data_IF_253526009489
#
_entry.id   IF_253526009489
#
_cell.length_a   1.000
_cell.length_b   1.000
_cell.length_c   1.000
_cell.angle_alpha   90.00
_cell.angle_beta   90.00
_cell.angle_gamma   90.00
#
_symmetry.space_group_name_H-M   'P 1'
#
loop_
_entity.id
_entity.type
_entity.pdbx_description
1 polymer ?
#
# COMPACT_ATOMS: atom_id res chain seq x y z
N UNK A 1 -2.55 -29.51 3.28
CA UNK A 1 -2.31 -28.19 2.00
C UNK A 1 -3.05 -27.81 1.72
N UNK A 2 -3.45 -27.94 0.02
CA UNK A 2 -4.23 -27.69 -1.16
C UNK A 2 -5.49 -27.22 -0.47
N UNK A 3 -6.51 -28.04 0.25
CA UNK A 3 -7.79 -27.46 0.85
C UNK A 3 -7.47 -26.30 1.76
N UNK A 4 -6.50 -26.51 2.71
CA UNK A 4 -6.31 -25.64 4.00
C UNK A 4 -6.43 -23.80 2.94
N UNK A 5 -4.86 -24.25 2.41
CA UNK A 5 -5.01 -22.94 1.62
C UNK A 5 -6.45 -22.30 0.77
N UNK A 6 -6.93 -22.92 -0.08
CA UNK A 6 -8.21 -22.63 -0.77
C UNK A 6 -9.56 -22.26 0.33
N UNK A 7 -9.40 -22.77 1.69
CA UNK A 7 -10.40 -22.42 3.14
C UNK A 7 -9.94 -20.59 3.55
N UNK A 8 -8.65 -20.76 3.55
CA UNK A 8 -7.62 -19.10 3.70
C UNK A 8 -8.22 -18.22 3.05
N UNK A 9 -7.67 -18.63 1.86
CA UNK A 9 -8.46 -17.94 0.38
C UNK A 9 -9.78 -17.81 -0.05
N UNK A 10 -10.74 -18.38 0.64
CA UNK A 10 -11.88 -17.66 0.85
C UNK A 10 -12.02 -16.76 1.92
N UNK A 11 -11.60 -16.78 3.18
CA UNK A 11 -11.72 -16.42 4.15
C UNK A 11 -10.87 -14.73 3.93
N UNK A 12 -9.74 -15.07 3.44
CA UNK A 12 -9.01 -13.77 3.02
C UNK A 12 -9.60 -13.17 2.08
N UNK A 13 -10.36 -13.79 0.77
CA UNK A 13 -11.60 -12.74 -0.01
C UNK A 13 -12.85 -12.41 0.51
N UNK A 14 -12.99 -13.11 1.71
CA UNK A 14 -14.14 -12.37 2.36
C UNK A 14 -14.08 -11.03 3.41
N UNK A 15 -12.60 -11.05 4.00
CA UNK A 15 -11.94 -10.34 4.67
C UNK A 15 -11.82 -8.89 3.60
N UNK A 16 -10.91 -8.77 2.91
CA UNK A 16 -10.43 -8.19 1.91
C UNK A 16 -11.64 -7.72 0.96
N UNK A 17 -13.02 -7.92 0.81
CA UNK A 17 -14.05 -7.41 0.43
C UNK A 17 -14.71 -6.61 1.40
N UNK A 18 -14.78 -6.96 2.38
CA UNK A 18 -15.02 -6.12 3.59
C UNK A 18 -14.30 -5.17 3.79
N UNK A 19 -13.07 -5.07 3.96
CA UNK A 19 -12.04 -4.12 4.15
C UNK A 19 -12.09 -2.72 2.72
N UNK A 20 -11.83 -3.51 2.06
CA UNK A 20 -12.28 -2.36 0.05
C UNK A 20 -13.35 -2.19 0.22
N UNK A 21 -14.65 -2.34 0.69
CA UNK A 21 -15.51 -1.38 1.06
C UNK A 21 -15.86 -0.28 2.58
N UNK A 22 -14.66 -0.54 3.29
CA UNK A 22 -14.75 0.04 4.36
C UNK A 22 -13.15 0.29 4.81
N UNK A 23 -12.46 0.58 4.13
CA UNK A 23 -11.00 0.83 4.13
C UNK A 23 -10.52 2.40 5.12
N UNK A 24 -10.50 2.71 6.23
CA UNK A 24 -11.23 3.59 7.20
C UNK A 24 -9.62 4.50 6.95
N UNK A 25 -8.53 3.27 6.67
CA UNK A 25 -6.75 4.13 6.32
C UNK A 25 -6.86 4.37 5.24
N UNK A 26 -7.22 4.04 4.05
CA UNK A 26 -7.11 4.77 2.96
C UNK A 26 -8.31 5.92 2.23
N UNK A 27 -7.82 7.15 2.49
CA UNK A 27 -8.37 8.44 1.91
C UNK A 27 -8.14 7.78 0.03
N UNK A 28 -8.85 7.68 -0.73
CA UNK A 28 -9.07 7.29 -1.87
C UNK A 28 -8.45 8.71 -2.86
N UNK A 29 -7.97 8.30 -4.43
CA UNK A 29 -8.07 9.10 -5.34
C UNK A 29 -9.61 9.09 -6.41
N UNK A 30 -9.60 9.37 -7.09
CA UNK A 30 -10.89 9.44 -8.01
C UNK A 30 -10.36 8.59 -9.75
N UNK A 31 -9.09 8.89 -9.95
CA UNK A 31 -8.51 7.73 -11.09
C UNK A 31 -7.85 7.40 -10.71
N UNK A 32 -7.83 6.10 -11.02
CA UNK A 32 -6.98 4.49 -10.97
C UNK A 32 -6.16 4.88 -12.09
N UNK A 33 -5.29 3.68 -12.11
CA UNK A 33 -4.05 3.23 -13.33
C UNK A 33 -5.01 2.20 -14.00
N UNK A 34 -6.34 1.92 -13.22
CA UNK A 34 -7.01 1.10 -14.51
C UNK A 34 -8.43 1.42 -15.08
N UNK A 35 -7.74 3.05 -15.50
CA UNK A 35 -8.94 3.88 -15.76
C UNK A 35 -8.33 4.45 -17.07
N UNK A 36 -8.15 3.33 -17.95
CA UNK A 36 -7.28 3.07 -19.11
C UNK A 36 -7.63 4.47 -20.35
N UNK A 37 -8.93 5.17 -20.24
CA UNK A 37 -9.50 6.02 -20.87
C UNK A 37 -9.09 7.50 -20.30
N UNK A 38 -8.72 7.74 -18.84
CA UNK A 38 -8.36 8.85 -18.18
C UNK A 38 -6.88 9.28 -18.76
N UNK A 39 -6.31 10.07 -19.20
CA UNK A 39 -5.27 10.42 -19.60
C UNK A 39 -4.48 11.02 -18.64
N UNK A 40 -5.00 10.77 -17.26
CA UNK A 40 -4.11 11.40 -15.45
C UNK A 40 -3.97 9.97 -15.06
N UNK A 41 -4.53 8.78 -15.77
CA UNK A 41 -4.42 7.22 -14.79
C UNK A 41 -3.03 6.84 -14.76
N UNK A 42 -1.95 7.14 -15.58
CA UNK A 42 -0.26 7.16 -15.33
C UNK A 42 -0.19 7.99 -13.71
N UNK A 43 -0.58 9.02 -13.91
CA UNK A 43 -0.12 9.84 -12.69
C UNK A 43 -0.92 9.76 -11.10
N UNK A 44 -1.82 8.42 -11.41
CA UNK A 44 -2.24 7.50 -10.04
C UNK A 44 -1.30 7.17 -8.90
N UNK A 45 -1.40 8.32 -7.57
CA UNK A 45 -0.49 7.87 -7.04
C UNK A 45 -0.56 7.46 -5.43
N UNK A 46 0.01 6.51 -4.63
CA UNK A 46 -0.89 6.15 -3.19
C UNK A 46 0.39 6.79 -2.58
N UNK A 47 0.31 7.68 -1.59
CA UNK A 47 1.09 7.70 -0.14
C UNK A 47 0.97 6.80 0.93
N UNK A 48 1.85 6.30 0.95
CA UNK A 48 1.71 5.75 2.18
C UNK A 48 2.42 6.25 3.29
N UNK A 49 1.57 6.79 4.39
CA UNK A 49 2.52 6.87 5.79
C UNK A 49 3.17 6.54 6.94
N UNK A 50 3.65 6.68 7.66
CA UNK A 50 4.14 6.91 9.40
C UNK A 50 2.62 6.35 9.96
N UNK A 51 1.81 7.97 9.82
CA UNK A 51 0.24 7.71 10.48
C UNK A 51 -0.38 9.05 10.09
N UNK A 52 -1.43 9.10 10.71
CA UNK A 52 -2.19 10.00 10.94
C UNK A 52 -2.16 11.38 10.87
N UNK A 53 -1.26 11.80 11.49
CA UNK A 53 -0.52 13.69 11.65
C UNK A 53 -0.11 13.39 9.76
N UNK A 54 1.42 12.72 9.24
CA UNK A 54 1.61 12.69 8.09
C UNK A 54 0.56 12.64 6.63
N UNK A 55 -0.36 11.85 6.97
CA UNK A 55 -1.46 11.38 6.33
C UNK A 55 -2.26 12.76 6.19
N UNK A 56 -2.75 13.56 7.53
CA UNK A 56 -3.32 15.17 7.74
C UNK A 56 -2.99 15.76 6.83
N UNK A 57 -1.15 15.96 6.61
CA UNK A 57 -0.55 16.91 5.91
C UNK A 57 -0.78 16.54 4.24
N UNK A 58 -0.60 15.47 4.03
CA UNK A 58 -0.97 15.10 2.65
C UNK A 58 -2.45 15.29 2.40
N UNK A 59 -2.93 14.66 3.12
CA UNK A 59 -4.40 14.71 2.44
C UNK A 59 -5.32 16.38 2.17
N UNK A 60 -4.80 17.02 3.37
CA UNK A 60 -4.76 18.68 2.56
C UNK A 60 -4.36 19.29 1.66
N UNK A 61 -3.04 18.69 1.01
CA UNK A 61 -2.49 19.31 0.01
C UNK A 61 -2.39 18.77 -1.33
N UNK A 62 -2.80 17.32 -1.87
CA UNK A 62 -3.08 16.19 -2.48
C UNK A 62 -3.80 16.82 -3.56
N UNK A 63 -3.66 16.48 -4.52
CA UNK A 63 -4.54 16.34 -5.83
C UNK A 63 -5.33 15.16 -5.44
N UNK A 64 -6.59 15.40 -5.11
CA UNK A 64 -7.65 14.37 -5.10
C UNK A 64 -8.48 13.59 -5.97
N UNK A 65 -7.94 14.07 -7.28
CA UNK A 65 -8.20 13.29 -8.74
C UNK A 65 -7.62 12.18 -8.95
N UNK A 66 -5.87 12.44 -8.84
CA UNK A 66 -4.63 11.00 -8.76
C UNK A 66 -4.20 10.99 -7.44
N UNK A 67 -3.99 11.23 -6.06
CA UNK A 67 -3.19 11.04 -5.46
C UNK A 67 -4.03 10.61 -3.91
N UNK A 68 -3.50 9.01 -3.48
CA UNK A 68 -4.73 8.32 -2.76
C UNK A 68 -3.34 8.40 -1.18
N UNK A 69 -4.10 8.62 -0.30
CA UNK A 69 -3.33 8.21 0.83
C UNK A 69 -3.65 7.45 2.01
N UNK A 70 -2.83 6.33 2.48
CA UNK A 70 -2.82 5.50 3.45
C UNK A 70 -2.37 5.34 4.54
N UNK A 71 -3.08 5.16 5.57
CA UNK A 71 -2.50 5.71 7.23
C UNK A 71 -2.00 4.55 7.71
N UNK A 72 -0.81 4.24 7.75
CA UNK A 72 0.06 3.20 8.58
C UNK A 72 -0.59 3.36 10.29
N UNK A 73 -0.31 2.17 11.02
CA UNK A 73 -0.18 2.29 12.58
C UNK A 73 0.43 1.88 13.37
N UNK A 74 1.76 2.55 13.31
CA UNK A 74 2.55 2.05 14.36
C UNK A 74 3.78 1.20 13.14
N UNK A 75 4.97 0.96 13.65
CA UNK A 75 5.78 -0.35 13.00
C UNK A 75 4.95 -1.30 12.36
N UNK A 76 4.82 -1.62 10.94
CA UNK A 76 4.39 -2.61 10.06
C UNK A 76 5.12 -3.61 10.78
N UNK A 77 4.74 -4.95 11.05
CA UNK A 77 5.03 -6.59 10.86
C UNK A 77 6.30 -6.60 9.67
N UNK A 78 7.51 -7.04 10.14
CA UNK A 78 9.08 -7.67 9.75
C UNK A 78 8.71 -8.78 9.24
N UNK A 79 8.03 -8.68 8.20
CA UNK A 79 7.96 -9.78 7.11
C UNK A 79 9.10 -10.74 6.24
N UNK A 80 10.26 -10.69 7.04
CA UNK A 80 11.63 -11.14 6.80
C UNK A 80 11.32 -12.96 7.25
N UNK A 81 11.60 -13.71 6.21
CA UNK A 81 11.21 -15.01 6.46
C UNK A 81 9.71 -15.37 6.81
N UNK A 82 8.97 -14.76 7.04
CA UNK A 82 7.59 -15.53 7.00
C UNK A 82 6.49 -15.49 5.44
N UNK A 83 5.80 -16.70 5.94
CA UNK A 83 5.15 -17.26 4.92
C UNK A 83 3.89 -15.80 4.09
N UNK A 84 3.16 -16.31 3.40
CA UNK A 84 2.03 -15.28 2.73
C UNK A 84 1.36 -15.35 3.89
N UNK A 85 0.85 -16.49 4.51
CA UNK A 85 -0.47 -16.62 4.89
C UNK A 85 -0.41 -16.05 6.52
N UNK A 86 0.64 -15.56 7.23
CA UNK A 86 0.80 -14.83 7.90
C UNK A 86 0.96 -13.42 7.51
N UNK A 87 1.45 -12.89 6.58
CA UNK A 87 1.15 -11.74 5.77
C UNK A 87 -0.29 -11.46 5.46
N UNK A 88 -1.43 -12.39 5.00
CA UNK A 88 -2.42 -11.90 5.09
C UNK A 88 -3.35 -12.22 6.58
N UNK A 89 -3.01 -12.74 7.48
CA UNK A 89 -4.11 -12.71 8.56
C UNK A 89 -3.36 -11.47 9.46
N UNK A 90 -2.33 -10.65 8.95
CA UNK A 90 -2.19 -9.11 9.44
C UNK A 90 -2.86 -8.20 8.57
N UNK A 91 -3.55 -7.37 9.51
CA UNK A 91 -5.06 -6.61 9.47
C UNK A 91 -4.00 -4.99 8.30
N UNK A 92 -2.88 -4.91 8.96
CA UNK A 92 -2.33 -3.58 8.19
C UNK A 92 -1.68 -3.94 6.86
N UNK A 93 -1.11 -4.81 6.63
CA UNK A 93 -1.28 -5.78 5.06
C UNK A 93 -2.33 -6.03 4.36
N UNK A 94 -3.21 -6.76 5.20
CA UNK A 94 -4.21 -6.67 4.19
C UNK A 94 -5.10 -5.71 3.95
N UNK A 95 -5.37 -4.62 4.14
CA UNK A 95 -6.11 -3.17 4.10
C UNK A 95 -5.22 -2.76 2.77
N UNK A 96 -3.65 -2.58 3.06
CA UNK A 96 -2.97 -2.19 2.29
C UNK A 96 -2.76 -3.09 0.81
N UNK A 97 -2.99 -4.26 0.71
CA UNK A 97 -2.93 -5.31 -0.48
C UNK A 97 -4.54 -4.89 -0.63
N UNK A 98 -5.38 -4.65 -0.47
CA UNK A 98 -6.96 -4.49 -0.50
C UNK A 98 -7.10 -3.11 -1.24
N UNK A 99 -5.80 -1.79 -0.54
CA UNK A 99 -5.99 -0.73 -1.21
C UNK A 99 -5.34 -0.88 -2.56
N UNK A 100 -3.96 -1.40 -2.53
CA UNK A 100 -3.31 -1.69 -4.25
C UNK A 100 -3.95 -2.41 -5.17
N UNK A 101 -4.92 -3.31 -4.70
CA UNK A 101 -5.27 -4.42 -5.43
C UNK A 101 -4.71 -5.97 -5.79
N UNK A 102 -3.66 -5.75 -5.05
CA UNK A 102 -2.69 -7.28 -5.60
C UNK A 102 -2.52 -8.30 -4.33
N UNK A 103 -3.95 -8.51 -3.90
CA UNK A 103 -4.02 -10.13 -3.12
C UNK A 103 -3.87 -11.32 -4.27
N UNK A 104 -4.56 -11.08 -5.73
CA UNK A 104 -4.41 -12.45 -6.73
C UNK A 104 -3.77 -12.08 -7.55
N UNK A 105 -3.74 -10.95 -8.07
CA UNK A 105 -2.77 -10.86 -9.20
C UNK A 105 -2.17 -9.32 -8.91
N UNK A 106 -1.31 -8.67 -10.25
CA UNK A 106 -0.58 -6.92 -10.60
C UNK A 106 -1.57 -7.07 -11.79
N UNK A 107 -2.41 -7.92 -12.19
CA UNK A 107 -3.06 -7.00 -13.56
C UNK A 107 -4.37 -5.81 -13.35
N UNK A 108 -4.73 -5.65 -11.83
CA UNK A 108 -5.61 -4.91 -11.68
C UNK A 108 -4.76 -3.73 -10.35
N UNK A 109 -3.38 -3.49 -10.32
CA UNK A 109 -3.02 -3.09 -9.74
C UNK A 109 -3.67 -1.36 -9.53
N UNK A 110 -3.70 -0.57 -8.67
CA UNK A 110 -4.63 0.16 -8.70
C UNK A 110 -4.31 1.66 -9.21
N UNK A 111 -2.74 1.83 -8.67
CA UNK A 111 -1.98 3.17 -8.44
C UNK A 111 -0.75 2.80 -9.51
N UNK A 112 -0.44 3.37 -10.58
CA UNK A 112 1.36 3.55 -11.53
C UNK A 112 2.39 4.41 -10.02
N UNK A 113 1.84 5.15 -9.31
CA UNK A 113 3.37 5.53 -8.89
C UNK A 113 2.59 4.70 -6.91
N UNK A 114 3.80 3.88 -6.31
CA UNK A 114 3.29 3.70 -4.92
C UNK A 114 4.47 4.51 -4.08
N UNK A 115 4.52 5.76 -2.98
CA UNK A 115 4.95 6.41 -2.30
C UNK A 115 4.92 5.94 -0.99
N UNK A 116 6.52 5.53 -0.34
CA UNK A 116 6.80 5.47 0.79
C UNK A 116 6.71 7.10 1.38
N UNK A 117 6.42 7.52 2.30
CA UNK A 117 6.06 8.53 2.84
C UNK A 117 6.40 8.65 4.86
N UNK A 118 7.76 8.67 4.59
CA UNK A 118 7.68 8.53 5.95
C UNK A 118 8.95 9.67 6.78
N UNK A 119 8.99 10.09 7.67
CA UNK A 119 9.74 10.83 8.54
C UNK A 119 11.54 10.79 8.02
N UNK A 120 12.04 12.07 8.08
CA UNK A 120 13.78 11.47 7.98
C UNK A 120 14.37 11.37 9.52
N UNK A 121 13.78 10.60 10.41
CA UNK A 121 14.39 10.37 11.43
C UNK A 121 14.62 8.62 11.38
N UNK A 122 14.82 8.07 12.80
CA UNK A 122 15.51 6.45 12.36
C UNK A 122 14.00 6.05 12.47
N UNK A 123 12.87 6.32 12.81
CA UNK A 123 11.70 5.27 13.10
C UNK A 123 11.22 5.24 11.76
N UNK A 124 10.74 6.91 10.98
CA UNK A 124 10.71 6.81 9.63
C UNK A 124 11.60 5.61 8.25
N UNK A 125 13.23 5.80 8.92
CA UNK A 125 14.23 4.65 8.09
C UNK A 125 13.79 3.49 8.59
N UNK A 126 13.09 3.09 9.76
CA UNK A 126 12.90 1.62 10.36
C UNK A 126 11.54 0.94 9.27
N UNK A 127 10.42 1.65 9.35
CA UNK A 127 9.64 1.95 8.68
C UNK A 127 9.21 1.19 7.19
N UNK A 128 10.29 2.83 6.72
CA UNK A 128 10.80 2.41 5.37
C UNK A 128 11.37 1.33 4.46
N UNK A 129 12.34 0.36 5.80
CA UNK A 129 13.13 -0.93 5.60
C UNK A 129 12.03 -1.98 6.07
N UNK A 130 11.37 -1.89 6.59
CA UNK A 130 9.99 -2.57 6.97
C UNK A 130 8.84 -2.81 5.43
N UNK A 131 8.44 -2.10 4.81
CA UNK A 131 7.84 -1.86 3.70
C UNK A 131 8.27 -2.13 2.53
N UNK A 132 9.89 -1.75 2.28
CA UNK A 132 10.92 -2.22 1.43
C UNK A 132 10.84 -4.26 1.39
N UNK A 133 11.34 -4.63 2.78
CA UNK A 133 10.99 -5.53 2.69
C UNK A 133 9.82 -6.49 2.22
N UNK A 134 8.38 -6.22 3.09
CA UNK A 134 6.94 -6.16 2.54
C UNK A 134 6.98 -6.33 0.90
N UNK A 135 7.44 -5.45 -0.10
CA UNK A 135 6.93 -5.63 -1.15
C UNK A 135 8.34 -6.49 -1.67
N UNK A 136 9.34 -6.10 -1.29
CA UNK A 136 10.39 -7.19 -2.05
C UNK A 136 10.09 -8.88 -2.03
N UNK A 137 10.07 -9.41 -0.95
CA UNK A 137 9.40 -10.72 -0.71
C UNK A 137 8.01 -10.75 -0.97
N UNK A 138 6.80 -10.43 -0.90
CA UNK A 138 5.57 -10.54 -1.64
C UNK A 138 5.50 -10.08 -2.81
N UNK A 139 5.79 -9.19 -3.60
CA UNK A 139 5.46 -8.74 -4.84
C UNK A 139 6.33 -7.42 -5.52
N UNK A 140 7.41 -8.58 -5.64
CA UNK A 140 8.94 -8.09 -6.39
C UNK A 140 8.61 -7.67 -7.75
N UNK A 141 7.43 -7.82 -8.09
CA UNK A 141 7.14 -7.08 -9.66
C UNK A 141 6.86 -5.69 -9.33
N UNK A 142 6.30 -5.23 -8.06
CA UNK A 142 6.04 -3.59 -8.06
C UNK A 142 7.54 -3.29 -8.35
N UNK A 143 8.69 -3.39 -7.58
CA UNK A 143 10.19 -3.02 -7.45
C UNK A 143 10.31 -2.83 -8.85
N UNK A 144 10.33 -4.07 -10.15
CA UNK A 144 10.67 -4.55 -10.67
C UNK A 144 10.12 -3.30 -11.86
N UNK A 145 8.95 -3.03 -12.30
CA UNK A 145 8.03 -2.51 -12.91
C UNK A 145 7.99 -1.17 -12.69
N UNK A 146 8.80 -0.56 -11.48
CA UNK A 146 9.36 1.03 -11.46
C UNK A 146 7.86 1.58 -10.45
N UNK A 147 7.15 0.88 -10.03
CA UNK A 147 6.20 1.22 -9.28
C UNK A 147 6.37 1.83 -7.93
N UNK A 148 7.34 1.43 -7.39
CA UNK A 148 7.74 1.94 -5.42
C UNK A 148 8.73 2.95 -5.62
N UNK A 149 8.41 4.13 -4.64
CA UNK A 149 9.22 5.46 -4.59
C UNK A 149 9.21 5.87 -3.12
N UNK A 150 10.20 6.34 -3.22
CA UNK A 150 10.11 6.94 -1.12
C UNK A 150 10.24 8.20 -1.39
N UNK A 151 9.65 8.46 -0.70
CA UNK A 151 9.84 10.44 -0.48
C UNK A 151 10.93 10.89 0.06
N UNK A 152 11.37 11.80 -0.87
CA UNK A 152 12.52 12.02 0.03
C UNK A 152 12.29 13.65 0.20
N UNK A 153 12.12 13.70 1.59
CA UNK A 153 12.04 15.25 2.45
C UNK A 153 13.35 15.68 2.76
N UNK A 154 12.91 17.23 2.71
CA UNK A 154 14.42 18.44 2.55
C UNK A 154 14.63 18.35 3.89
N UNK A 155 16.29 18.33 4.30
CA UNK A 155 16.64 18.17 5.44
C UNK A 155 16.71 19.52 6.26
N UNK A 156 16.99 20.66 5.36
CA UNK A 156 16.76 22.35 5.58
C UNK A 156 15.90 23.00 4.52
N UNK A 157 15.23 23.54 5.71
CA UNK A 157 14.23 24.68 5.10
C UNK A 157 15.53 26.04 4.94
#
# INVERSE_FOLDING_TARGET
ERKELSGIRKLAKERAKKASLHNRKLRDCRVHLTDAKNSRSLESTLFITEGDSASGSITKSRDVNTQAVFSLRGKPLNTYGMTKKIVYENEEFNLLQAALNIEESMEDLRYNNIVIATDADVDGMHIRLLLITFFLQFFPEIIKEGHLYILQTPLFR
#
